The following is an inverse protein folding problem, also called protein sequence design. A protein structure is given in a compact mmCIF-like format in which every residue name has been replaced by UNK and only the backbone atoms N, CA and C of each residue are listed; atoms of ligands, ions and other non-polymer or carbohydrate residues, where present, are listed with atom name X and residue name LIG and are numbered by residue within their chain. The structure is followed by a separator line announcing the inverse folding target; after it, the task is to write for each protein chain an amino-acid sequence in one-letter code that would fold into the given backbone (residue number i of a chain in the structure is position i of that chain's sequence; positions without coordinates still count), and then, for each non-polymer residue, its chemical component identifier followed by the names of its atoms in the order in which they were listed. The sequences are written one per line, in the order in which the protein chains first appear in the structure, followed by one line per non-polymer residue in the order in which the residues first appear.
data_IF_335220965507
#
_entry.id   IF_335220965507
#
_cell.length_a   1.000
_cell.length_b   1.000
_cell.length_c   1.000
_cell.angle_alpha   90.00
_cell.angle_beta   90.00
_cell.angle_gamma   90.00
#
_symmetry.space_group_name_H-M   'P 1'
#
loop_
_entity.id
_entity.type
_entity.pdbx_description
1 polymer ?
#
# COMPACT_ATOMS: atom_id res chain seq x y z
N UNK A 1 17.84 11.71 -2.13
CA UNK A 1 16.07 12.29 -2.75
C UNK A 1 15.58 10.91 -4.17
N UNK A 2 16.33 11.24 -5.40
CA UNK A 2 15.80 10.81 -6.46
C UNK A 2 16.37 8.92 -6.34
N UNK A 3 17.60 8.65 -5.98
CA UNK A 3 18.05 7.67 -6.06
C UNK A 3 17.41 6.91 -4.59
N UNK A 4 16.98 7.26 -3.72
CA UNK A 4 16.14 6.80 -2.35
C UNK A 4 15.00 6.12 -3.29
N UNK A 5 13.92 7.23 -3.94
CA UNK A 5 12.95 6.99 -4.56
C UNK A 5 12.99 6.11 -5.61
N UNK A 6 14.11 5.97 -6.22
CA UNK A 6 13.92 4.83 -7.26
C UNK A 6 13.98 3.24 -6.53
N UNK A 7 14.92 3.24 -5.62
CA UNK A 7 15.30 1.99 -4.50
C UNK A 7 13.45 1.63 -4.03
N UNK A 8 13.02 2.61 -3.80
CA UNK A 8 11.67 2.18 -2.75
C UNK A 8 10.54 1.80 -4.02
N UNK A 9 10.90 2.44 -4.95
CA UNK A 9 10.43 2.24 -6.71
C UNK A 9 10.26 0.61 -7.03
N UNK A 10 11.75 0.43 -7.00
CA UNK A 10 11.83 -0.95 -7.43
C UNK A 10 12.02 -2.11 -6.44
N UNK A 11 11.03 -2.02 -5.55
CA UNK A 11 10.92 -3.64 -5.06
C UNK A 11 10.43 -4.47 -6.65
N UNK A 12 10.81 -5.13 -6.96
CA UNK A 12 10.85 -6.39 -7.82
C UNK A 12 9.92 -6.95 -6.93
N UNK A 13 8.33 -6.52 -7.28
CA UNK A 13 6.92 -7.04 -7.15
C UNK A 13 7.37 -8.11 -8.23
N UNK A 14 7.49 -9.84 -8.58
CA UNK A 14 7.91 -10.50 -9.49
C UNK A 14 6.93 -10.45 -10.52
N UNK A 15 7.87 -10.93 -11.33
CA UNK A 15 6.81 -10.95 -13.12
C UNK A 15 4.91 -11.61 -13.04
N UNK A 16 4.41 -10.62 -12.78
CA UNK A 16 2.81 -10.84 -12.87
C UNK A 16 1.91 -12.17 -13.58
N UNK A 17 2.40 -13.04 -12.65
CA UNK A 17 1.31 -14.39 -13.39
C UNK A 17 0.21 -14.18 -13.79
N UNK A 18 -0.72 -14.16 -14.73
CA UNK A 18 -2.10 -14.00 -14.98
C UNK A 18 -3.21 -15.24 -14.14
N UNK A 19 -4.14 -14.45 -13.56
CA UNK A 19 -4.74 -15.13 -12.40
C UNK A 19 -4.49 -15.89 -11.11
N UNK A 20 -2.97 -15.30 -10.60
CA UNK A 20 -2.73 -15.82 -9.65
C UNK A 20 -1.98 -14.37 -8.88
N UNK A 21 -2.45 -14.36 -7.61
CA UNK A 21 -2.46 -13.38 -6.58
C UNK A 21 -1.10 -13.91 -5.92
N UNK A 22 -0.44 -12.63 -5.92
CA UNK A 22 1.17 -12.40 -4.84
C UNK A 22 0.56 -13.44 -3.46
N UNK A 23 1.86 -14.22 -2.67
CA UNK A 23 1.62 -14.89 -1.68
C UNK A 23 2.87 -14.56 -0.62
N UNK A 24 2.68 -14.63 0.49
CA UNK A 24 3.66 -14.34 1.52
C UNK A 24 4.74 -13.32 1.46
N UNK A 25 5.62 -13.37 1.02
CA UNK A 25 6.79 -12.18 1.01
C UNK A 25 6.20 -11.28 -0.37
N UNK A 26 6.21 -12.04 -1.56
CA UNK A 26 5.21 -10.71 -2.67
C UNK A 26 4.62 -10.00 -2.21
N UNK A 27 3.22 -10.83 -1.62
CA UNK A 27 1.70 -9.81 -1.34
C UNK A 27 2.52 -9.24 -0.36
N UNK A 28 3.28 -8.97 1.16
CA UNK A 28 3.44 -7.74 1.84
C UNK A 28 4.59 -6.71 0.93
N UNK A 29 5.39 -7.11 0.01
CA UNK A 29 5.96 -6.01 -0.84
C UNK A 29 4.88 -5.43 -1.58
N UNK A 30 4.05 -6.05 -1.93
CA UNK A 30 2.75 -5.08 -3.07
C UNK A 30 1.95 -4.44 -2.45
N UNK A 31 1.61 -4.87 -1.27
CA UNK A 31 0.94 -4.15 0.07
C UNK A 31 1.54 -2.64 0.06
N UNK A 32 2.85 -3.04 0.84
CA UNK A 32 3.63 -2.11 1.07
C UNK A 32 3.95 -1.02 0.23
N UNK A 33 4.38 -1.37 -1.87
CA UNK A 33 4.33 -0.79 -2.37
C UNK A 33 2.49 0.21 -2.59
N UNK A 34 1.65 -0.02 -2.07
CA UNK A 34 0.76 0.05 -2.85
C UNK A 34 0.22 1.48 -1.49
N UNK A 35 0.75 1.19 -0.49
CA UNK A 35 0.42 1.75 0.81
C UNK A 35 1.53 2.93 1.43
N UNK A 36 2.68 3.26 -0.32
CA UNK A 36 3.41 3.87 -0.04
C UNK A 36 2.94 5.24 -0.54
N UNK A 37 1.55 5.35 -1.29
CA UNK A 37 0.81 6.45 -1.32
C UNK A 37 -0.97 6.43 -1.46
N UNK A 38 -1.33 7.51 -1.03
CA UNK A 38 -1.95 7.93 0.08
C UNK A 38 -3.76 7.13 -0.76
N UNK A 39 -4.51 6.70 -0.33
CA UNK A 39 -5.45 5.90 -0.67
C UNK A 39 -6.72 6.57 -0.31
N UNK A 40 -7.35 7.87 -1.48
CA UNK A 40 -8.63 8.54 -0.96
C UNK A 40 -8.28 9.05 0.42
N UNK A 41 -8.89 9.03 1.25
CA UNK A 41 -8.73 9.77 2.50
C UNK A 41 -7.72 8.75 3.49
N UNK A 42 -7.13 7.51 3.13
CA UNK A 42 -6.46 7.21 3.70
C UNK A 42 -4.98 7.64 3.16
N UNK A 43 -4.21 8.04 4.54
CA UNK A 43 -2.62 8.53 4.50
C UNK A 43 -1.93 7.27 4.13
N UNK A 44 -0.36 7.72 2.93
CA UNK A 44 0.18 6.91 3.36
C UNK A 44 0.92 6.18 4.15
N UNK A 45 1.73 5.20 4.42
CA UNK A 45 1.91 4.11 5.59
C UNK A 45 3.05 4.79 5.88
N UNK A 46 3.64 5.65 5.33
CA UNK A 46 4.72 6.31 5.55
C UNK A 46 4.92 7.86 6.30
N UNK A 47 3.74 8.38 5.51
CA UNK A 47 3.37 9.77 6.56
C UNK A 47 2.60 9.34 7.50
N UNK A 48 1.64 8.17 8.07
CA UNK A 48 1.49 8.13 9.45
C UNK A 48 2.13 7.71 10.37
N UNK A 49 3.46 7.17 9.82
CA UNK A 49 4.86 6.89 10.58
C UNK A 49 5.43 8.18 10.87
N UNK A 50 5.83 8.76 9.99
CA UNK A 50 6.19 10.32 10.28
C UNK A 50 5.68 10.69 11.47
N UNK A 51 4.48 10.96 11.63
CA UNK A 51 3.53 11.89 12.30
C UNK A 51 3.69 11.02 13.99
N UNK A 52 4.03 9.94 13.84
CA UNK A 52 3.92 8.91 15.52
C UNK A 52 5.41 9.61 15.99
N UNK A 53 6.55 10.13 14.98
CA UNK A 53 7.62 11.00 15.87
C UNK A 53 7.24 12.09 15.50
N UNK A 54 6.27 13.22 15.60
CA UNK A 54 6.36 14.33 15.17
C UNK A 54 6.86 14.68 13.85
N UNK A 55 6.55 14.13 13.05
CA UNK A 55 7.64 14.77 11.98
C UNK A 55 6.98 14.59 10.58
N UNK A 56 7.21 15.18 9.43
CA UNK A 56 6.18 14.96 8.00
C UNK A 56 7.51 14.14 7.49
N UNK A 57 6.70 13.39 6.36
CA UNK A 57 7.73 12.35 5.43
C UNK A 57 8.80 13.76 4.86
N UNK A 58 8.36 14.58 4.26
CA UNK A 58 8.92 15.95 3.57
C UNK A 58 10.20 16.44 4.64
N UNK A 59 9.72 16.50 5.68
CA UNK A 59 10.76 17.15 6.56
C UNK A 59 12.25 16.09 6.93
N UNK A 60 11.84 14.51 6.90
CA UNK A 60 12.78 13.46 6.85
C UNK A 60 13.34 13.61 5.86
N UNK A 61 12.71 13.43 4.80
CA UNK A 61 13.39 13.47 3.11
C UNK A 61 14.58 14.84 2.56
N UNK A 62 13.65 15.67 3.17
CA UNK A 62 14.98 17.08 3.29
C UNK A 62 15.89 17.22 3.53
N UNK A 63 15.71 16.62 4.94
CA UNK A 63 16.78 17.18 6.31
C UNK A 63 17.64 15.19 6.43
N UNK A 64 17.98 14.66 5.47
CA UNK A 64 18.29 13.24 5.94
C UNK A 64 19.46 12.90 7.11
N UNK A 65 20.01 14.40 6.98
CA UNK A 65 21.66 14.49 7.89
C UNK A 65 21.41 14.68 9.67
N UNK A 66 20.16 15.58 9.11
CA UNK A 66 19.76 15.90 10.63
C UNK A 66 19.70 15.02 11.66
N UNK A 67 19.93 15.63 12.79
CA UNK A 67 19.73 14.36 14.22
C UNK A 67 18.39 14.48 14.59
N UNK A 68 18.24 13.38 15.03
CA UNK A 68 16.77 13.76 15.33
C UNK A 68 16.97 13.28 17.48
N UNK A 69 16.64 14.49 18.09
CA UNK A 69 17.17 14.45 19.15
C UNK A 69 16.43 13.11 20.20
N UNK A 70 15.24 12.96 19.83
CA UNK A 70 14.20 12.01 20.91
C UNK A 70 15.43 10.73 20.58
N UNK A 71 15.24 10.28 19.67
CA UNK A 71 16.50 8.73 19.61
C UNK A 71 18.13 8.70 19.40
N UNK A 72 18.08 10.43 19.31
CA UNK A 72 19.79 10.29 18.94
C UNK A 72 20.29 9.68 17.78
N UNK A 73 19.49 9.47 16.38
CA UNK A 73 19.51 9.50 15.57
C UNK A 73 19.63 10.14 13.78
N UNK A 74 19.70 10.10 13.25
CA UNK A 74 19.64 10.75 11.97
C UNK A 74 18.61 10.57 11.01
N UNK A 75 17.76 11.58 10.58
CA UNK A 75 16.41 11.05 10.11
C UNK A 75 16.69 9.93 9.10
N UNK A 76 17.52 9.85 8.26
CA UNK A 76 17.91 9.12 7.62
C UNK A 76 17.96 7.71 8.11
N UNK A 77 18.24 7.43 9.06
CA UNK A 77 17.99 6.00 9.92
C UNK A 77 16.88 6.20 10.89
N UNK A 78 16.14 7.44 11.18
CA UNK A 78 14.88 7.22 11.55
C UNK A 78 13.79 6.83 10.18
N UNK A 79 14.55 6.76 9.19
CA UNK A 79 13.26 6.49 8.12
C UNK A 79 13.36 5.00 7.65
N UNK A 80 14.63 4.43 7.92
CA UNK A 80 15.35 3.18 7.88
C UNK A 80 14.04 2.28 9.46
N UNK A 81 14.21 2.67 10.18
CA UNK A 81 13.53 2.80 11.22
C UNK A 81 11.55 2.50 11.08
N UNK A 82 11.52 3.35 10.35
CA UNK A 82 9.87 3.54 10.05
C UNK A 82 9.50 2.79 8.93
N UNK A 83 10.76 2.47 8.16
CA UNK A 83 10.23 0.75 7.27
C UNK A 83 10.43 0.05 7.67
N UNK A 84 11.30 -0.24 8.56
CA UNK A 84 10.94 -1.83 9.64
C UNK A 84 9.86 -2.21 10.54
N UNK A 85 9.53 -1.10 10.99
CA UNK A 85 8.13 -1.34 11.82
C UNK A 85 7.15 -1.22 10.83
N UNK A 86 6.85 -0.44 9.92
CA UNK A 86 5.72 -0.54 8.77
C UNK A 86 5.72 -1.78 8.26
N UNK A 87 6.89 -2.21 7.88
CA UNK A 87 6.74 -3.56 7.79
C UNK A 87 6.36 -4.67 8.47
N UNK A 88 7.18 -4.56 9.41
CA UNK A 88 6.24 -5.88 11.13
C UNK A 88 4.95 -5.73 11.44
N UNK A 89 4.23 -4.50 11.19
CA UNK A 89 2.84 -4.29 11.33
C UNK A 89 2.46 -5.00 10.11
N UNK A 90 2.21 -4.39 9.03
CA UNK A 90 1.90 -4.89 7.67
C UNK A 90 2.17 -6.91 7.54
N UNK A 91 3.14 -7.29 7.98
CA UNK A 91 3.31 -8.74 7.85
C UNK A 91 2.47 -9.31 9.13
N UNK A 92 2.44 -8.65 9.88
CA UNK A 92 1.52 -9.15 10.95
C UNK A 92 -0.11 -9.16 10.74
N UNK A 93 -0.36 -7.86 9.73
CA UNK A 93 -1.58 -7.83 9.35
C UNK A 93 -1.88 -9.16 8.86
N UNK A 94 -1.12 -9.27 7.02
CA UNK A 94 -1.46 -10.07 6.52
C UNK A 94 -1.65 -11.59 7.39
N UNK A 95 -0.83 -12.15 8.42
CA UNK A 95 -0.81 -13.30 9.11
C UNK A 95 -2.08 -13.37 9.98
N UNK A 96 -2.63 -12.42 10.47
CA UNK A 96 -3.33 -12.67 11.56
C UNK A 96 -4.69 -12.11 11.29
N UNK A 97 -4.82 -11.55 9.98
CA UNK A 97 -6.37 -10.80 8.96
C UNK A 97 -7.34 -11.94 9.37
N UNK A 98 -7.34 -13.62 9.82
CA UNK A 98 -8.34 -14.28 9.56
C UNK A 98 -8.60 -14.17 11.05
N UNK A 99 -8.17 -13.28 12.30
CA UNK A 99 -8.60 -13.35 13.80
C UNK A 99 -9.32 -11.85 13.70
N UNK A 100 -11.07 -12.22 14.56
CA UNK A 100 -11.77 -11.36 14.78
C UNK A 100 -10.88 -10.19 15.45
N UNK A 101 -10.16 -10.42 16.50
CA UNK A 101 -9.66 -9.56 16.84
C UNK A 101 -7.83 -9.05 16.68
N UNK A 102 -7.94 -9.25 15.01
CA UNK A 102 -6.14 -8.80 14.70
C UNK A 102 -6.23 -7.11 14.74
N UNK A 103 -6.85 -6.42 14.62
CA UNK A 103 -6.58 -5.04 15.12
C UNK A 103 -5.88 -4.80 16.45
N UNK A 104 -6.70 -5.17 16.96
CA UNK A 104 -6.29 -5.24 18.57
C UNK A 104 -4.87 -5.71 18.64
N UNK A 105 -5.10 -6.95 18.41
CA UNK A 105 -3.26 -7.73 18.31
C UNK A 105 -2.29 -6.64 18.24
N UNK A 106 -2.53 -6.07 16.61
CA UNK A 106 -1.48 -5.19 15.91
C UNK A 106 -0.91 -4.12 16.94
N UNK A 107 -2.13 -3.17 17.23
CA UNK A 107 -2.50 -2.15 18.34
C UNK A 107 -1.29 -2.49 19.23
N UNK A 108 -1.74 -3.63 20.19
CA UNK A 108 -0.90 -3.90 21.14
C UNK A 108 0.89 -4.01 21.02
N UNK A 109 1.56 -4.20 19.47
CA UNK A 109 2.71 -4.40 19.16
C UNK A 109 3.44 -3.03 19.66
N UNK A 110 5.00 -3.34 19.59
CA UNK A 110 5.51 -2.04 19.85
C UNK A 110 6.07 -1.30 19.11
N UNK A 111 5.84 -1.40 17.90
CA UNK A 111 6.18 -0.71 16.69
C UNK A 111 4.81 0.03 16.61
N UNK A 112 3.48 -0.50 17.41
CA UNK A 112 2.39 0.29 16.58
C UNK A 112 1.62 1.19 17.54
N UNK A 113 3.08 1.60 18.71
CA UNK A 113 2.50 2.63 20.04
C UNK A 113 2.85 3.85 19.49
N UNK A 114 1.52 5.01 19.73
CA UNK A 114 1.56 6.63 19.44
C UNK A 114 0.51 6.81 20.26
N UNK A 115 0.21 8.20 19.99
CA UNK A 115 -0.72 9.06 20.52
C UNK A 115 -2.18 8.69 20.32
N UNK A 116 -3.13 9.02 20.65
CA UNK A 116 -4.36 8.57 20.49
C UNK A 116 -5.07 8.58 19.38
N UNK A 117 -5.08 10.16 18.74
CA UNK A 117 -5.06 10.28 17.42
C UNK A 117 -4.24 9.67 16.28
N UNK A 118 -3.13 9.41 16.82
CA UNK A 118 -2.11 8.48 15.72
C UNK A 118 -3.15 6.87 15.61
N UNK A 119 -3.08 6.43 16.52
CA UNK A 119 -4.08 5.35 16.68
C UNK A 119 -5.46 4.72 16.31
N UNK A 120 -6.20 5.93 16.14
CA UNK A 120 -7.36 6.23 15.12
C UNK A 120 -7.31 6.12 13.79
N UNK A 121 -5.90 6.65 13.42
CA UNK A 121 -5.52 7.27 11.93
C UNK A 121 -5.18 5.92 11.27
N UNK A 122 -4.45 4.74 12.31
CA UNK A 122 -3.51 3.60 12.44
C UNK A 122 -4.82 2.45 12.35
N UNK A 123 -5.95 2.48 12.80
CA UNK A 123 -7.00 1.59 13.07
C UNK A 123 -7.77 2.00 11.58
N UNK A 124 -7.52 2.88 10.93
CA UNK A 124 -8.51 3.36 9.72
C UNK A 124 -7.49 2.56 8.73
N UNK A 125 -6.47 2.85 8.67
CA UNK A 125 -5.46 2.16 7.40
C UNK A 125 -5.46 1.02 7.91
N UNK A 126 -5.14 0.01 8.65
CA UNK A 126 -5.20 -1.43 9.00
C UNK A 126 -6.88 -1.91 8.80
N UNK A 127 -7.95 -1.81 8.85
CA UNK A 127 -8.84 -1.50 8.43
C UNK A 127 -9.22 -1.77 7.49
N UNK A 128 -8.65 -1.08 6.18
CA UNK A 128 -8.33 -0.94 4.63
C UNK A 128 -8.06 -1.86 4.52
N UNK A 129 -6.59 -2.08 4.97
CA UNK A 129 -5.32 -2.83 4.09
C UNK A 129 -6.12 -4.58 4.80
N UNK A 130 -7.01 -5.09 5.90
CA UNK A 130 -7.46 -5.94 6.15
C UNK A 130 -8.80 -6.47 5.40
N UNK A 131 -9.59 -5.41 5.48
CA UNK A 131 -10.58 -5.66 4.60
C UNK A 131 -11.45 -4.94 3.42
N UNK A 132 -10.49 -4.48 2.53
CA UNK A 132 -10.38 -3.81 1.36
C UNK A 132 -9.22 -4.24 0.58
N UNK A 133 -7.63 -3.81 0.76
CA UNK A 133 -6.74 -4.11 -0.16
C UNK A 133 -6.48 -5.20 -0.70
N UNK A 134 -6.51 -6.29 0.92
CA UNK A 134 -5.63 -7.25 0.68
C UNK A 134 -7.39 -8.57 -0.31
N UNK A 135 -7.85 -7.99 0.23
CA UNK A 135 -9.35 -8.81 -0.64
C UNK A 135 -9.07 -8.58 -2.28
N UNK A 136 -9.07 -7.21 -2.50
CA UNK A 136 -9.35 -6.98 -4.12
C UNK A 136 -7.78 -7.38 -4.27
N UNK A 137 -6.94 -7.40 -4.01
CA UNK A 137 -5.02 -8.01 -4.28
C UNK A 137 -5.94 -9.49 -4.74
N UNK A 138 -6.09 -10.46 -4.02
CA UNK A 138 -6.56 -11.91 -3.84
C UNK A 138 -7.91 -11.48 -5.33
N UNK A 139 -8.05 -11.00 -5.67
CA UNK A 139 -9.60 -10.96 -6.71
C UNK A 139 -9.14 -11.10 -7.89
N UNK A 140 -7.47 -10.93 -8.21
CA UNK A 140 -6.72 -11.26 -9.41
C UNK A 140 -6.93 -12.19 -10.05
N UNK A 141 -7.44 -13.39 -9.13
CA UNK A 141 -8.02 -14.54 -9.75
C UNK A 141 -9.14 -14.38 -10.91
N UNK A 142 -10.12 -13.19 -10.84
CA UNK A 142 -10.87 -13.15 -11.98
C UNK A 142 -10.23 -12.18 -12.92
N UNK A 143 -9.16 -11.83 -13.15
CA UNK A 143 -8.34 -11.83 -14.57
C UNK A 143 -8.64 -13.23 -15.11
N UNK A 144 -8.31 -13.96 -15.36
CA UNK A 144 -8.44 -15.41 -15.87
C UNK A 144 -10.15 -15.42 -16.40
N UNK A 145 -10.93 -15.64 -15.19
CA UNK A 145 -12.42 -15.57 -15.59
C UNK A 145 -12.79 -14.66 -16.78
N UNK A 146 -12.54 -13.18 -16.74
CA UNK A 146 -12.07 -11.94 -17.49
C UNK A 146 -12.02 -12.17 -18.52
N UNK A 147 -10.48 -13.03 -18.64
CA UNK A 147 -10.15 -13.49 -20.02
C UNK A 147 -10.82 -14.76 -20.69
N UNK A 148 -10.92 -15.38 -20.02
CA UNK A 148 -12.13 -16.50 -20.67
C UNK A 148 -13.38 -15.78 -21.48
N UNK A 149 -14.32 -15.15 -20.13
CA UNK A 149 -15.40 -14.61 -20.71
C UNK A 149 -15.13 -13.46 -22.05
N UNK A 150 -14.03 -12.82 -22.27
CA UNK A 150 -13.92 -11.86 -23.39
C UNK A 150 -13.74 -12.37 -25.14
N UNK A 151 -13.20 -13.67 -24.72
CA UNK A 151 -12.42 -15.00 -25.83
C UNK A 151 -13.76 -15.59 -26.10
N UNK A 152 -14.93 -15.63 -25.37
CA UNK A 152 -16.32 -16.27 -25.78
C UNK A 152 -17.01 -15.24 -26.32
N UNK A 153 -16.76 -13.76 -26.35
CA UNK A 153 -17.29 -12.88 -26.49
C UNK A 153 -18.63 -12.55 -26.00
N UNK A 154 -18.27 -12.82 -24.84
CA UNK A 154 -18.83 -11.99 -23.51
C UNK A 154 -18.46 -10.99 -23.21
N UNK A 155 -19.89 -10.08 -22.74
CA UNK A 155 -19.44 -8.33 -22.31
C UNK A 155 -18.19 -9.07 -20.46
N UNK A 156 -17.49 -7.76 -20.44
CA UNK A 156 -16.76 -7.62 -19.49
C UNK A 156 -16.79 -5.99 -18.84
N UNK A 157 -17.55 -5.92 -17.76
CA UNK A 157 -17.89 -4.67 -17.24
C UNK A 157 -16.28 -3.78 -16.86
N UNK A 158 -16.36 -2.73 -17.63
CA UNK A 158 -15.20 -1.66 -17.53
C UNK A 158 -14.82 -1.38 -16.20
N UNK A 159 -13.56 -1.27 -16.10
CA UNK A 159 -13.29 -0.85 -14.73
C UNK A 159 -11.46 0.06 -14.91
N UNK A 160 -11.01 0.28 -13.72
CA UNK A 160 -9.65 1.04 -13.98
C UNK A 160 -8.80 0.13 -14.35
N UNK A 161 -8.00 0.37 -15.12
CA UNK A 161 -6.96 0.06 -15.73
C UNK A 161 -5.42 0.92 -15.30
N UNK A 162 -4.49 -0.08 -15.02
CA UNK A 162 -3.25 0.58 -14.52
C UNK A 162 -2.12 -0.51 -13.43
N UNK A 163 -1.07 0.01 -13.30
CA UNK A 163 -0.27 -0.92 -12.09
C UNK A 163 -0.58 -0.09 -11.08
N UNK A 164 -1.52 -1.14 -9.93
CA UNK A 164 -2.01 -0.63 -8.48
C UNK A 164 -0.84 -0.43 -8.17
N UNK A 165 0.98 -0.51 -7.99
CA UNK A 165 1.72 0.73 -7.53
C UNK A 165 2.30 1.57 -7.53
N UNK A 166 2.04 2.34 -8.64
CA UNK A 166 1.97 3.14 -9.41
C UNK A 166 0.69 4.22 -9.06
N UNK A 167 -0.29 3.96 -9.43
CA UNK A 167 -2.10 4.50 -9.09
C UNK A 167 -2.16 4.50 -7.91
N UNK A 168 -2.08 3.41 -6.68
CA UNK A 168 -2.75 3.05 -5.75
C UNK A 168 -4.04 2.38 -5.62
N UNK A 169 -4.68 1.93 -4.67
CA UNK A 169 -5.76 0.89 -4.38
C UNK A 169 -7.04 0.88 -5.03
N UNK A 170 -7.04 2.15 -5.28
CA UNK A 170 -8.43 2.56 -6.48
C UNK A 170 -8.41 1.84 -7.97
N UNK A 171 -6.94 0.82 -8.66
CA UNK A 171 -6.44 0.22 -9.68
C UNK A 171 -7.17 -1.37 -9.46
N UNK A 172 -7.17 -1.40 -8.15
CA UNK A 172 -7.66 -2.93 -8.09
C UNK A 172 -9.35 -3.20 -8.33
N UNK A 173 -9.18 -4.63 -8.48
CA UNK A 173 -8.62 -5.49 -8.84
C UNK A 173 -8.26 -5.43 -9.74
N UNK A 174 -6.83 -5.46 -10.30
CA UNK A 174 -6.02 -5.34 -11.38
C UNK A 174 -6.92 -6.22 -13.11
N UNK A 175 -6.24 -5.34 -14.18
CA UNK A 175 -6.78 -6.22 -15.08
C UNK A 175 -8.20 -6.59 -15.37
N UNK A 176 -9.06 -6.11 -14.85
CA UNK A 176 -10.93 -6.53 -14.54
C UNK A 176 -11.41 -6.45 -16.08
N UNK A 177 -10.58 -5.68 -17.06
CA UNK A 177 -11.00 -6.04 -18.35
C UNK A 177 -9.55 -5.13 -19.50
N UNK A 178 -9.57 -5.39 -20.75
CA UNK A 178 -8.78 -5.01 -22.14
C UNK A 178 -9.01 -3.70 -21.91
N UNK A 179 -9.08 -2.91 -21.32
CA UNK A 179 -9.09 -1.33 -22.00
C UNK A 179 -8.22 -0.39 -21.35
N UNK A 180 -7.63 0.10 -21.72
CA UNK A 180 -5.86 1.43 -20.91
C UNK A 180 -6.70 2.09 -20.56
N UNK A 181 -8.27 2.78 -20.18
CA UNK A 181 -8.71 3.77 -19.82
C UNK A 181 -10.17 3.20 -19.07
N UNK A 182 -10.41 3.26 -18.26
CA UNK A 182 -12.27 3.51 -18.12
C UNK A 182 -12.78 4.72 -18.68
N UNK A 183 -13.90 4.60 -19.60
CA UNK A 183 -14.42 5.50 -20.46
C UNK A 183 -15.08 6.52 -19.55
N UNK A 184 -15.39 6.02 -18.48
CA UNK A 184 -16.22 6.47 -17.30
C UNK A 184 -15.82 7.72 -16.20
N UNK A 185 -14.13 7.62 -16.38
CA UNK A 185 -13.63 8.81 -15.63
C UNK A 185 -13.19 9.70 -16.68
N UNK A 186 -13.19 11.00 -16.32
CA UNK A 186 -12.56 11.45 -17.13
C UNK A 186 -11.10 12.14 -16.89
N UNK A 187 -10.34 12.12 -17.79
CA UNK A 187 -8.51 12.51 -17.77
C UNK A 187 -8.40 13.41 -16.36
N UNK A 188 -7.61 12.73 -15.22
CA UNK A 188 -7.06 13.85 -14.60
C UNK A 188 -6.26 15.10 -14.99
N UNK A 189 -5.89 16.52 -14.57
CA UNK A 189 -5.88 17.53 -14.81
C UNK A 189 -4.14 17.73 -15.55
N UNK A 190 -3.43 16.09 -15.10
CA UNK A 190 -2.08 16.46 -15.60
C UNK A 190 -2.11 15.36 -16.52
N UNK A 191 -3.36 14.93 -17.02
CA UNK A 191 -3.91 14.12 -17.99
C UNK A 191 -4.13 15.06 -19.22
N UNK A 192 -4.23 16.24 -19.85
CA UNK A 192 -4.72 17.34 -20.27
C UNK A 192 -3.27 18.37 -21.42
#
# INVERSE_FOLDING_TARGET
AYIEELKDSEVHVGLHILGKAPEGKLLLDCVLQILRLSNGDIPSVFELWAKKYNLTLDDIQTHPDEIYEPLHMTKSQLMEKIREETRKVISFAIESMQQEDCIEQIMNLPEAQGSDAWKQESNKLLDFVIHELIPSIHRTSDEMTNTISALSGQYINPGPSGSPNTGGAGLLPSRRNFYGADPRTLPSPAGW
#
